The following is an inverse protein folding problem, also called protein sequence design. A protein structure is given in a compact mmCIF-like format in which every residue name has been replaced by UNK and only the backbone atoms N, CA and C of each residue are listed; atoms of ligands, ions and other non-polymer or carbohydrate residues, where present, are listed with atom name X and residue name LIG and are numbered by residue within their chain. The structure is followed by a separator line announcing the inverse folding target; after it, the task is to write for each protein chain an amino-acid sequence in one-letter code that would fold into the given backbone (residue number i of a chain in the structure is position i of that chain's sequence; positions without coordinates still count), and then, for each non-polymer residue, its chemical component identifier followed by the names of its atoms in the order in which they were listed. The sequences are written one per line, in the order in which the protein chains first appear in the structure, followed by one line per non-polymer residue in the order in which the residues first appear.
data_IF_615274719503
#
_entry.id   IF_615274719503
#
_cell.length_a   1.000
_cell.length_b   1.000
_cell.length_c   1.000
_cell.angle_alpha   90.00
_cell.angle_beta   90.00
_cell.angle_gamma   90.00
#
_symmetry.space_group_name_H-M   'P 1'
#
loop_
_entity.id
_entity.type
_entity.pdbx_description
1 polymer ?
#
# COMPACT_ATOMS: atom_id res chain seq x y z
N UNK A 1 17.82 -22.86 -9.60
CA UNK A 1 17.82 -21.40 -9.01
C UNK A 1 16.77 -20.43 -9.32
N UNK A 2 16.35 -19.51 -8.24
CA UNK A 2 15.55 -18.38 -8.96
C UNK A 2 13.91 -19.15 -9.23
N UNK A 3 12.44 -18.51 -8.67
CA UNK A 3 12.95 -17.36 -7.70
C UNK A 3 11.75 -17.77 -6.65
N UNK A 4 11.64 -17.32 -5.08
CA UNK A 4 10.99 -17.67 -4.37
C UNK A 4 9.77 -16.71 -4.55
N UNK A 5 8.85 -17.46 -4.75
CA UNK A 5 7.21 -17.05 -5.40
C UNK A 5 6.56 -16.41 -4.44
N UNK A 6 6.77 -15.10 -4.05
CA UNK A 6 5.85 -14.00 -3.28
C UNK A 6 4.48 -15.00 -3.27
N UNK A 7 4.35 -15.08 -2.05
CA UNK A 7 2.96 -15.59 -1.33
C UNK A 7 2.02 -14.34 -1.28
N UNK A 8 1.71 -14.27 -2.36
CA UNK A 8 0.61 -12.95 -2.74
C UNK A 8 -0.54 -14.05 -1.32
N UNK A 9 -0.96 -13.25 -0.12
CA UNK A 9 -2.54 -13.99 -0.02
C UNK A 9 -2.78 -13.46 -0.84
N UNK A 10 -4.48 -14.14 -1.45
CA UNK A 10 -4.90 -14.49 -2.20
C UNK A 10 -6.19 -13.67 -2.21
N UNK A 11 -6.15 -12.75 -1.70
CA UNK A 11 -7.12 -11.21 -1.17
C UNK A 11 -6.91 -10.44 -1.23
N UNK A 12 -5.10 -9.99 -1.03
CA UNK A 12 -4.45 -8.65 -0.77
C UNK A 12 -4.13 -7.84 -1.79
N UNK A 13 -4.57 -6.82 -1.82
CA UNK A 13 -4.43 -5.65 -2.71
C UNK A 13 -3.84 -4.65 -2.32
N UNK A 14 -3.08 -3.85 -3.30
CA UNK A 14 -2.56 -2.56 -3.06
C UNK A 14 -3.28 -1.81 -3.20
N UNK A 15 -4.07 -0.65 -2.32
CA UNK A 15 -4.93 0.51 -2.69
C UNK A 15 -4.32 1.60 -1.59
N UNK A 16 -4.87 2.76 -1.69
CA UNK A 16 -5.10 3.92 -1.07
C UNK A 16 -5.89 3.74 0.60
N UNK A 17 -5.15 4.02 1.29
CA UNK A 17 -5.98 3.95 2.73
C UNK A 17 -5.72 5.07 3.52
N UNK A 18 -6.32 5.42 4.28
CA UNK A 18 -6.54 6.70 5.17
C UNK A 18 -5.72 6.35 6.90
N UNK A 19 -5.14 6.95 7.36
CA UNK A 19 -5.15 6.93 8.67
C UNK A 19 -5.36 8.58 9.38
N UNK A 20 -5.03 8.91 10.99
CA UNK A 20 -4.62 10.47 11.29
C UNK A 20 -4.41 11.26 10.95
N UNK A 21 -2.58 10.63 10.32
CA UNK A 21 -1.98 11.11 9.76
C UNK A 21 -1.86 11.42 8.30
N UNK A 22 -2.94 11.05 7.41
CA UNK A 22 -3.28 11.23 6.14
C UNK A 22 -3.57 10.01 5.58
N UNK A 23 -3.73 9.98 4.17
CA UNK A 23 -3.31 8.86 3.01
C UNK A 23 -2.21 8.28 2.73
N UNK A 24 -2.26 7.19 2.72
CA UNK A 24 -1.02 6.58 2.68
C UNK A 24 -1.46 4.86 1.16
N UNK A 25 -0.30 4.46 0.86
CA UNK A 25 -0.87 3.33 -0.12
C UNK A 25 -0.08 2.18 1.03
N UNK A 26 -1.10 1.03 1.25
CA UNK A 26 -0.80 -0.11 2.15
C UNK A 26 -1.70 -1.32 1.26
N UNK A 27 -1.59 -1.98 1.90
CA UNK A 27 -2.19 -3.76 1.06
C UNK A 27 -3.66 -3.48 2.08
N UNK A 28 -4.75 -3.92 1.19
CA UNK A 28 -6.12 -4.33 1.72
C UNK A 28 -6.48 -5.62 1.68
N UNK A 29 -7.11 -6.40 2.70
CA UNK A 29 -7.78 -7.32 2.69
C UNK A 29 -9.43 -6.88 2.85
N UNK A 30 -10.32 -7.16 1.41
CA UNK A 30 -11.77 -7.35 1.70
C UNK A 30 -12.29 -7.48 2.93
N UNK A 31 -11.74 -9.07 3.26
CA UNK A 31 -12.67 -9.33 4.65
C UNK A 31 -12.14 -9.11 5.90
N UNK A 32 -10.77 -9.06 6.17
CA UNK A 32 -9.86 -8.15 7.38
C UNK A 32 -9.74 -7.17 7.33
N UNK A 33 -10.14 -6.37 6.42
CA UNK A 33 -9.58 -4.81 6.36
C UNK A 33 -8.13 -4.35 5.77
N UNK A 34 -7.47 -3.01 6.28
CA UNK A 34 -6.04 -2.55 6.23
C UNK A 34 -5.21 -3.81 6.94
N UNK A 35 -4.42 -4.27 6.14
CA UNK A 35 -3.25 -5.17 6.87
C UNK A 35 -1.92 -4.41 6.97
N UNK A 36 -1.23 -3.89 5.91
CA UNK A 36 -0.05 -3.21 6.40
C UNK A 36 -0.01 -1.74 5.57
N UNK A 37 1.00 -1.38 6.14
CA UNK A 37 1.44 0.26 5.12
C UNK A 37 2.86 0.10 4.36
N UNK A 38 2.60 0.42 3.31
CA UNK A 38 3.64 0.27 1.82
C UNK A 38 4.06 1.65 1.71
N UNK A 39 3.62 2.54 1.81
CA UNK A 39 4.30 3.90 1.85
C UNK A 39 5.02 4.44 2.59
N UNK A 40 6.38 5.06 2.57
CA UNK A 40 6.73 5.67 3.55
C UNK A 40 5.88 6.76 3.54
N UNK A 41 5.37 7.56 2.40
CA UNK A 41 5.00 9.06 2.31
C UNK A 41 3.37 8.61 2.78
N UNK A 42 3.11 9.78 3.53
CA UNK A 42 1.54 10.58 3.87
C UNK A 42 1.24 11.18 2.77
N UNK A 43 0.19 11.43 2.60
CA UNK A 43 -0.44 12.53 1.78
C UNK A 43 -1.78 13.05 2.56
N UNK A 44 -1.99 14.53 1.27
CA UNK A 44 -3.07 15.16 2.37
C UNK A 44 -4.32 14.49 1.65
N UNK A 45 -4.32 14.10 0.77
CA UNK A 45 -5.44 13.81 0.02
C UNK A 45 -5.37 12.57 -0.85
N UNK A 46 -7.29 12.06 -0.79
CA UNK A 46 -6.68 10.62 -1.32
C UNK A 46 -6.41 10.87 -3.03
N UNK A 47 -6.69 11.58 -3.65
CA UNK A 47 -6.14 11.60 -5.13
C UNK A 47 -5.00 12.11 -4.87
N UNK A 48 -3.81 12.63 -4.79
CA UNK A 48 -2.69 12.54 -4.43
C UNK A 48 -2.12 11.03 -4.05
N UNK A 49 -2.74 9.97 -3.30
CA UNK A 49 -2.05 8.71 -3.04
C UNK A 49 -2.43 8.14 -4.34
N UNK A 50 -3.37 8.17 -5.03
CA UNK A 50 -3.96 7.36 -5.95
C UNK A 50 -2.94 7.96 -7.26
N UNK A 51 -2.66 8.85 -7.25
CA UNK A 51 -1.95 9.37 -8.48
C UNK A 51 -0.77 8.99 -7.95
N UNK A 52 0.00 9.02 -7.05
CA UNK A 52 1.33 8.18 -6.45
C UNK A 52 0.97 6.47 -6.90
N UNK A 53 -0.22 5.94 -5.91
CA UNK A 53 0.21 4.74 -6.92
C UNK A 53 -0.25 4.30 -8.27
N UNK A 54 -0.84 5.12 -8.92
CA UNK A 54 -0.64 5.36 -10.36
C UNK A 54 0.88 5.14 -10.97
N UNK A 55 1.43 6.21 -11.21
CA UNK A 55 2.58 6.59 -11.30
C UNK A 55 3.67 6.51 -10.91
N UNK A 56 3.74 5.20 -9.82
CA UNK A 56 4.58 4.66 -8.92
C UNK A 56 5.64 5.48 -8.13
N UNK A 57 5.44 6.91 -8.24
CA UNK A 57 5.94 7.76 -7.51
C UNK A 57 5.68 7.55 -6.25
N UNK A 58 6.18 6.69 -5.31
CA UNK A 58 6.17 6.98 -3.83
C UNK A 58 7.31 5.53 -3.57
N UNK A 59 7.60 5.61 -2.25
CA UNK A 59 8.39 4.81 -1.69
C UNK A 59 8.01 3.72 -0.72
N UNK A 60 8.85 2.12 -0.95
CA UNK A 60 8.48 1.55 -0.20
C UNK A 60 8.88 1.57 0.68
N UNK A 61 8.57 1.33 2.43
CA UNK A 61 8.87 1.23 2.85
C UNK A 61 10.18 0.04 3.76
N UNK A 62 11.34 0.29 4.09
CA UNK A 62 12.31 -0.49 3.82
C UNK A 62 11.80 -2.02 5.45
N UNK A 63 10.75 -1.53 6.10
CA UNK A 63 10.21 -2.37 7.57
C UNK A 63 8.87 -2.53 7.44
N UNK A 64 8.20 -3.34 7.71
CA UNK A 64 6.75 -3.25 8.01
C UNK A 64 6.14 -2.46 8.99
#
# INVERSE_FOLDING_TARGET
MTNATQTTLPNTVFSVLKSAAGFYIGTFCPVEGPISRESQEYWRTEAQAEKALQTGIWTQRPHP
#
